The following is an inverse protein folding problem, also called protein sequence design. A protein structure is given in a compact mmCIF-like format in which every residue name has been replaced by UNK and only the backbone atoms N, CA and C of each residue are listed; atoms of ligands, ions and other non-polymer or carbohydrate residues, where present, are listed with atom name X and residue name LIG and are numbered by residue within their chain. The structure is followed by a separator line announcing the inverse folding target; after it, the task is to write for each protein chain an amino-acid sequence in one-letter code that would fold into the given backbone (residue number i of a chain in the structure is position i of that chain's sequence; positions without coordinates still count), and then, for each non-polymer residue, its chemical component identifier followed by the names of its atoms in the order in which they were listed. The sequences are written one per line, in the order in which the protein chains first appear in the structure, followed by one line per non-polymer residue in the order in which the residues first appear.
data_IF_842417937845
#
_entry.id   IF_842417937845
#
_cell.length_a   1.000
_cell.length_b   1.000
_cell.length_c   1.000
_cell.angle_alpha   90.00
_cell.angle_beta   90.00
_cell.angle_gamma   90.00
#
_symmetry.space_group_name_H-M   'P 1'
#
loop_
_entity.id
_entity.type
_entity.pdbx_description
1 polymer ?
#
# COMPACT_ATOMS: atom_id res chain seq x y z
N UNK A 1 -32.85 65.57 -15.53
CA UNK A 1 -31.31 65.37 -15.09
C UNK A 1 -31.62 65.23 -13.67
N UNK A 2 -31.17 64.16 -13.38
CA UNK A 2 -30.84 63.04 -12.41
C UNK A 2 -30.93 61.84 -11.96
N UNK A 3 -29.46 61.05 -12.07
CA UNK A 3 -29.30 59.61 -12.12
C UNK A 3 -29.74 58.75 -11.10
N UNK A 4 -30.84 57.57 -11.18
CA UNK A 4 -31.18 56.79 -10.93
C UNK A 4 -29.89 55.54 -10.58
N UNK A 5 -29.57 55.57 -9.26
CA UNK A 5 -28.78 54.16 -9.28
C UNK A 5 -29.79 52.79 -8.39
N UNK A 6 -29.79 51.58 -9.46
CA UNK A 6 -30.61 50.40 -9.54
C UNK A 6 -29.73 49.55 -8.79
N UNK A 7 -29.64 49.64 -7.32
CA UNK A 7 -29.23 48.43 -6.69
C UNK A 7 -29.77 47.18 -6.69
N UNK A 8 -29.03 46.22 -7.19
CA UNK A 8 -29.54 44.64 -7.56
C UNK A 8 -28.94 44.18 -6.42
N UNK A 9 -30.03 43.52 -6.05
CA UNK A 9 -29.70 42.54 -4.79
C UNK A 9 -29.79 41.09 -5.23
N UNK A 10 -28.44 40.64 -4.79
CA UNK A 10 -28.05 39.27 -4.94
C UNK A 10 -28.26 38.02 -4.21
N UNK A 11 -29.69 37.45 -4.34
CA UNK A 11 -29.84 36.28 -3.33
C UNK A 11 -29.12 35.11 -3.18
N UNK A 12 -28.36 34.95 -1.81
CA UNK A 12 -27.72 33.93 -1.61
C UNK A 12 -28.22 32.94 -1.67
N UNK A 13 -28.44 31.34 -3.16
CA UNK A 13 -28.75 30.30 -2.45
C UNK A 13 -27.87 29.87 -2.04
N UNK A 14 -28.05 29.11 -0.52
CA UNK A 14 -27.38 28.10 0.20
C UNK A 14 -27.09 26.68 -0.43
N UNK A 15 -26.44 26.23 -0.70
CA UNK A 15 -25.94 24.86 -1.49
C UNK A 15 -25.73 24.39 -0.37
N UNK A 16 -26.45 22.81 -0.66
CA UNK A 16 -27.03 21.43 0.29
C UNK A 16 -25.67 20.70 0.46
N UNK A 17 -25.63 20.64 2.00
CA UNK A 17 -24.22 20.55 2.76
C UNK A 17 -23.56 19.68 2.68
N UNK A 18 -22.21 19.39 2.68
CA UNK A 18 -20.99 18.46 2.87
C UNK A 18 -21.03 17.89 3.94
N UNK A 19 -21.76 16.64 3.99
CA UNK A 19 -21.42 15.55 4.75
C UNK A 19 -19.88 15.43 5.33
N UNK A 20 -19.45 16.42 5.69
CA UNK A 20 -18.11 15.92 6.13
C UNK A 20 -18.24 15.22 7.62
N UNK A 21 -17.82 13.92 7.98
CA UNK A 21 -17.44 13.23 8.77
C UNK A 21 -17.66 13.70 10.18
N UNK A 22 -18.01 13.78 11.52
CA UNK A 22 -17.86 14.69 12.62
C UNK A 22 -16.74 14.27 12.94
N UNK A 23 -15.91 15.60 13.53
CA UNK A 23 -14.35 15.18 13.72
C UNK A 23 -14.49 13.98 15.37
N UNK A 24 -15.25 13.56 15.70
CA UNK A 24 -15.24 13.50 16.90
C UNK A 24 -14.44 12.18 17.36
N UNK A 25 -13.84 11.95 18.33
CA UNK A 25 -13.21 10.96 18.61
C UNK A 25 -13.53 9.95 19.07
N UNK A 26 -13.54 8.35 18.28
CA UNK A 26 -14.15 7.25 18.49
C UNK A 26 -14.22 6.88 19.99
N UNK A 27 -15.04 6.15 20.44
CA UNK A 27 -15.10 5.70 21.86
C UNK A 27 -13.24 5.09 22.66
N UNK A 28 -12.60 4.81 21.66
CA UNK A 28 -11.49 4.32 22.13
C UNK A 28 -10.20 5.77 22.19
N UNK A 29 -10.93 7.26 21.81
CA UNK A 29 -10.16 8.40 21.79
C UNK A 29 -9.69 8.42 20.40
N UNK A 30 -9.68 7.32 19.41
CA UNK A 30 -8.68 7.36 18.30
C UNK A 30 -9.84 8.56 17.25
N UNK A 31 -9.53 9.26 16.64
CA UNK A 31 -9.47 10.18 15.84
C UNK A 31 -9.07 10.05 14.39
N UNK A 32 -9.52 10.33 13.00
CA UNK A 32 -8.96 10.42 11.71
C UNK A 32 -8.18 11.86 12.12
N UNK A 33 -6.51 11.28 11.16
CA UNK A 33 -5.35 12.34 11.36
C UNK A 33 -4.70 12.19 9.82
N UNK A 34 -4.01 13.35 9.62
CA UNK A 34 -3.23 13.37 8.34
C UNK A 34 -2.01 13.28 9.13
N UNK A 35 -0.90 12.01 8.38
CA UNK A 35 0.26 12.35 8.69
C UNK A 35 0.58 13.36 7.68
N UNK A 36 1.44 13.98 8.32
CA UNK A 36 2.74 15.18 7.90
C UNK A 36 4.16 15.52 7.97
N UNK A 37 4.78 15.50 7.01
CA UNK A 37 6.57 15.25 7.18
C UNK A 37 6.59 16.79 7.11
N UNK A 38 7.43 17.19 8.25
CA UNK A 38 8.02 18.86 8.46
C UNK A 38 9.04 19.18 6.99
N UNK A 39 8.82 20.12 6.53
CA UNK A 39 9.30 20.73 4.88
C UNK A 39 8.60 20.08 4.01
N UNK A 40 7.76 19.92 4.11
CA UNK A 40 6.96 19.20 2.79
C UNK A 40 5.48 19.34 2.77
N UNK A 41 5.15 19.19 1.63
CA UNK A 41 3.80 19.53 1.37
C UNK A 41 2.49 18.23 1.58
N UNK A 42 3.26 16.94 1.91
CA UNK A 42 2.48 15.97 1.83
C UNK A 42 1.72 15.61 3.18
N UNK A 43 0.27 15.21 2.63
CA UNK A 43 -0.51 14.65 3.73
C UNK A 43 -1.09 13.38 3.69
N UNK A 44 -0.86 12.63 4.50
CA UNK A 44 -1.09 10.95 4.49
C UNK A 44 -2.60 10.99 4.79
N UNK A 45 -3.89 10.64 4.79
CA UNK A 45 -5.11 10.35 5.42
C UNK A 45 -5.08 9.62 6.32
N UNK A 46 -5.21 9.38 7.53
CA UNK A 46 -5.42 7.87 8.10
C UNK A 46 -6.15 8.40 8.95
N UNK A 47 -7.43 6.80 8.65
CA UNK A 47 -8.59 6.81 9.34
C UNK A 47 -8.50 5.65 10.35
N UNK A 48 -9.28 6.02 11.80
CA UNK A 48 -9.18 4.74 12.66
C UNK A 48 -10.28 4.11 12.44
N UNK A 49 -9.83 2.34 12.71
CA UNK A 49 -10.26 1.30 12.96
C UNK A 49 -10.45 1.29 14.33
N UNK A 50 -11.66 1.96 15.41
CA UNK A 50 -11.92 1.23 16.42
C UNK A 50 -11.89 0.27 17.19
N UNK A 51 -11.38 -1.06 16.37
CA UNK A 51 -12.08 -2.71 16.99
C UNK A 51 -12.15 -3.01 18.17
N UNK A 52 -13.47 -3.38 18.04
CA UNK A 52 -14.00 -3.96 19.81
C UNK A 52 -15.17 -2.71 20.18
N UNK A 53 -15.35 -2.20 18.92
CA UNK A 53 -16.13 -0.83 19.43
C UNK A 53 -17.30 -1.06 18.76
N UNK A 54 -18.39 -0.22 18.82
CA UNK A 54 -19.80 -0.97 18.17
C UNK A 54 -19.73 -0.32 16.59
N UNK A 55 -19.73 -1.20 15.33
CA UNK A 55 -19.52 -1.61 14.34
C UNK A 55 -17.87 -1.40 13.79
N UNK A 56 -17.21 -2.06 15.13
CA UNK A 56 -15.88 -2.91 14.48
C UNK A 56 -15.58 -3.77 15.34
N UNK A 57 -16.33 -5.08 14.77
CA UNK A 57 -16.04 -6.40 15.48
C UNK A 57 -14.53 -6.73 15.96
N UNK A 58 -14.69 -7.63 17.41
CA UNK A 58 -13.21 -7.74 17.83
C UNK A 58 -12.32 -8.85 16.87
N UNK A 59 -13.26 -9.50 16.26
CA UNK A 59 -13.14 -10.85 15.63
C UNK A 59 -13.99 -11.06 14.21
N UNK A 60 -12.99 -11.63 13.09
CA UNK A 60 -14.13 -11.62 11.96
C UNK A 60 -13.35 -12.69 11.47
N UNK A 61 -14.39 -13.52 10.58
CA UNK A 61 -13.72 -14.23 9.26
C UNK A 61 -13.27 -14.52 7.88
N UNK A 62 -11.33 -14.63 8.57
CA UNK A 62 -10.64 -14.60 7.58
C UNK A 62 -10.58 -15.37 6.99
N UNK A 63 -10.21 -14.82 5.55
CA UNK A 63 -10.38 -16.42 4.58
C UNK A 63 -12.25 -16.16 3.78
N UNK A 64 -11.73 -17.44 2.56
CA UNK A 64 -13.30 -17.55 1.90
C UNK A 64 -13.80 -18.74 2.80
N UNK A 65 -14.98 -18.58 2.83
CA UNK A 65 -16.14 -20.27 3.35
C UNK A 65 -16.14 -20.81 1.75
N UNK A 66 -16.19 -22.20 2.28
CA UNK A 66 -16.05 -23.24 0.75
C UNK A 66 -16.66 -22.63 -0.15
N UNK A 67 -18.04 -22.54 0.09
CA UNK A 67 -19.11 -21.91 -0.98
C UNK A 67 -19.41 -20.58 -1.55
N UNK A 68 -18.32 -19.50 -1.27
CA UNK A 68 -17.89 -18.34 -1.40
C UNK A 68 -17.58 -18.11 -3.50
N UNK A 69 -18.44 -17.84 -4.33
CA UNK A 69 -18.59 -17.57 -5.66
C UNK A 69 -16.80 -17.19 -5.86
N UNK A 70 -15.93 -17.78 -6.61
CA UNK A 70 -15.00 -17.02 -7.35
C UNK A 70 -13.42 -17.76 -6.46
N UNK A 71 -14.21 -18.43 -4.83
CA UNK A 71 -13.20 -18.88 -3.92
C UNK A 71 -11.72 -19.61 -5.09
N UNK A 72 -10.50 -19.47 -4.58
CA UNK A 72 -9.51 -19.86 -4.96
C UNK A 72 -9.28 -21.30 -3.65
N UNK A 73 -8.15 -22.25 -4.52
CA UNK A 73 -7.81 -22.81 -3.36
C UNK A 73 -6.74 -22.48 -1.36
N UNK A 74 -6.19 -21.43 -1.88
CA UNK A 74 -5.47 -20.70 -1.11
C UNK A 74 -6.08 -19.66 -0.34
N UNK A 75 -7.72 -19.54 -0.21
CA UNK A 75 -8.33 -18.61 0.83
C UNK A 75 -8.58 -19.00 1.88
N UNK A 76 -8.31 -20.63 1.84
CA UNK A 76 -9.21 -21.40 3.08
C UNK A 76 -8.07 -22.21 3.52
N UNK A 77 -8.05 -22.49 5.04
CA UNK A 77 -10.04 -22.21 5.41
C UNK A 77 -10.20 -21.23 6.06
N UNK A 78 -11.59 -20.76 6.10
CA UNK A 78 -12.05 -19.76 6.92
C UNK A 78 -11.63 -19.99 8.45
N UNK A 79 -10.80 -18.55 9.14
CA UNK A 79 -10.07 -18.38 10.49
C UNK A 79 -10.84 -17.54 11.12
N UNK A 80 -11.18 -17.72 12.75
CA UNK A 80 -12.18 -16.56 13.28
C UNK A 80 -10.50 -15.63 13.73
N UNK A 81 -10.46 -14.20 13.16
CA UNK A 81 -9.63 -13.87 13.16
C UNK A 81 -9.49 -12.67 14.51
N UNK A 82 -8.24 -13.02 15.65
CA UNK A 82 -8.81 -11.19 16.63
C UNK A 82 -8.04 -10.47 15.95
N UNK A 83 -8.56 -8.90 16.03
CA UNK A 83 -7.60 -7.64 15.53
C UNK A 83 -7.87 -7.00 16.63
N UNK A 84 -6.50 -6.37 16.83
CA UNK A 84 -6.26 -5.07 17.39
C UNK A 84 -6.80 -3.53 17.16
N UNK A 85 -7.13 -2.69 17.91
CA UNK A 85 -7.32 -1.53 17.27
C UNK A 85 -6.26 -0.49 16.41
N UNK A 86 -5.94 -0.44 15.34
CA UNK A 86 -5.29 0.38 14.08
C UNK A 86 -5.78 1.90 13.59
N UNK A 87 -4.38 2.28 12.86
CA UNK A 87 -5.04 3.79 12.01
C UNK A 87 -4.80 3.02 10.96
N UNK A 88 -5.53 2.97 9.69
CA UNK A 88 -5.16 2.43 8.23
C UNK A 88 -5.51 4.21 7.28
N UNK A 89 -4.34 3.84 6.18
CA UNK A 89 -4.28 4.73 5.37
C UNK A 89 -5.69 4.74 4.73
N UNK A 90 -6.35 5.81 4.39
CA UNK A 90 -7.44 6.16 3.84
C UNK A 90 -7.32 5.65 2.16
N UNK A 91 -6.36 6.10 1.67
CA UNK A 91 -6.01 5.85 0.28
C UNK A 91 -4.88 5.03 0.19
N UNK A 92 -4.48 4.37 -1.08
CA UNK A 92 -2.99 3.67 -1.54
C UNK A 92 -2.05 5.23 -1.16
N UNK A 93 -1.11 4.74 -1.08
CA UNK A 93 0.13 5.73 -1.22
C UNK A 93 0.35 5.78 -2.39
N UNK A 94 0.87 7.41 -2.43
CA UNK A 94 0.32 8.02 -3.76
C UNK A 94 1.93 8.25 -4.44
N UNK A 95 1.97 8.44 -5.69
CA UNK A 95 3.56 9.24 -6.33
C UNK A 95 4.13 10.34 -5.47
N UNK A 96 3.01 11.46 -5.46
CA UNK A 96 3.24 12.93 -4.72
C UNK A 96 3.82 12.41 -3.09
N UNK A 97 3.77 11.25 -2.38
CA UNK A 97 4.19 11.07 -1.23
C UNK A 97 5.43 9.87 -1.18
N UNK A 98 5.69 9.35 -1.92
CA UNK A 98 6.55 8.71 -1.93
C UNK A 98 7.66 9.09 -2.46
N UNK A 99 7.56 9.83 -3.98
CA UNK A 99 8.45 11.11 -4.33
C UNK A 99 9.37 11.86 -3.18
N UNK A 100 8.56 12.49 -2.26
CA UNK A 100 9.24 12.76 -0.80
C UNK A 100 10.09 12.01 -0.34
N UNK A 101 9.91 10.81 -0.26
CA UNK A 101 10.74 10.08 0.69
C UNK A 101 11.81 9.53 -0.37
N UNK A 102 12.04 9.46 -1.83
CA UNK A 102 12.79 9.71 -3.42
C UNK A 102 13.85 10.54 -3.15
N UNK A 103 13.54 11.80 -2.97
CA UNK A 103 14.14 12.87 -3.15
C UNK A 103 15.26 12.75 -1.97
N UNK A 104 15.43 12.41 -0.89
CA UNK A 104 16.04 12.36 0.22
C UNK A 104 17.25 11.49 -0.28
N UNK A 105 17.27 10.69 -1.48
CA UNK A 105 18.39 10.14 -1.88
C UNK A 105 19.63 10.63 -1.78
N UNK A 106 19.61 11.69 -2.68
CA UNK A 106 21.12 12.57 -2.80
C UNK A 106 22.05 12.99 -1.79
N UNK A 107 20.63 13.22 -0.74
CA UNK A 107 21.46 14.06 0.78
C UNK A 107 22.17 13.03 1.12
N UNK A 108 21.92 11.61 1.46
CA UNK A 108 22.73 9.95 1.60
C UNK A 108 23.72 10.11 0.52
N UNK A 109 23.93 9.92 -0.62
CA UNK A 109 25.02 10.24 -1.42
C UNK A 109 25.91 11.28 -0.67
N UNK A 110 25.36 12.39 -0.60
CA UNK A 110 26.12 13.94 -0.37
C UNK A 110 26.90 13.41 1.31
N UNK A 111 26.23 12.68 2.10
CA UNK A 111 27.04 12.59 3.08
C UNK A 111 27.29 11.30 3.67
N UNK A 112 27.43 10.41 2.29
CA UNK A 112 28.58 9.07 2.57
C UNK A 112 29.60 9.59 1.77
N UNK A 113 30.33 11.03 1.41
CA UNK A 113 31.59 11.45 0.35
C UNK A 113 31.94 11.94 2.60
N UNK A 114 31.64 12.20 3.83
CA UNK A 114 32.26 12.77 4.74
C UNK A 114 32.54 12.15 6.25
N UNK A 115 32.69 10.64 6.26
CA UNK A 115 32.10 10.08 7.39
C UNK A 115 32.74 11.14 8.86
N UNK A 116 33.25 12.11 8.69
CA UNK A 116 34.02 13.19 9.36
C UNK A 116 33.00 13.76 10.31
N UNK A 117 32.14 14.40 9.39
CA UNK A 117 31.33 15.49 9.58
C UNK A 117 30.24 15.74 9.48
N UNK A 118 28.93 14.93 9.70
CA UNK A 118 27.94 14.74 9.68
C UNK A 118 27.73 14.95 11.06
N UNK A 119 27.02 15.59 11.57
CA UNK A 119 25.93 15.71 13.04
C UNK A 119 24.86 14.26 12.79
N UNK A 120 24.87 12.87 13.61
CA UNK A 120 23.80 12.17 13.18
C UNK A 120 22.62 12.60 13.09
N UNK A 121 21.89 12.42 12.03
CA UNK A 121 20.78 12.61 11.87
C UNK A 121 20.57 11.31 11.75
N UNK A 122 19.98 10.54 12.99
CA UNK A 122 20.04 9.25 13.56
C UNK A 122 18.88 8.53 12.54
N UNK A 123 18.07 9.18 11.90
CA UNK A 123 17.51 8.54 10.54
C UNK A 123 17.76 8.07 9.49
N UNK A 124 19.14 8.97 9.02
CA UNK A 124 20.21 8.54 7.90
C UNK A 124 20.52 6.86 7.95
N UNK A 125 20.87 7.12 9.12
CA UNK A 125 21.55 6.07 9.14
C UNK A 125 20.68 4.47 9.34
N UNK A 126 19.75 5.20 9.58
CA UNK A 126 18.65 3.55 9.96
C UNK A 126 17.72 3.86 8.69
N UNK A 127 17.84 4.23 7.83
CA UNK A 127 17.32 3.99 6.38
C UNK A 127 17.84 4.02 5.00
N UNK A 128 17.47 2.38 4.64
CA UNK A 128 17.84 2.73 3.15
C UNK A 128 16.97 2.44 2.62
N UNK A 129 17.23 4.29 1.37
CA UNK A 129 16.26 4.81 0.07
C UNK A 129 16.41 4.13 -1.26
N UNK A 130 15.58 3.96 -2.22
CA UNK A 130 15.85 3.18 -3.18
C UNK A 130 16.29 4.68 -4.01
N UNK A 131 17.62 3.61 -4.87
CA UNK A 131 18.24 4.43 -5.74
C UNK A 131 17.08 4.94 -6.80
N UNK A 132 17.95 6.01 -7.44
CA UNK A 132 17.13 6.75 -8.61
C UNK A 132 16.94 5.59 -9.55
N UNK A 133 15.81 4.74 -10.52
CA UNK A 133 15.46 4.24 -11.21
C UNK A 133 15.76 4.62 -12.88
N UNK A 134 16.80 5.02 -13.16
CA UNK A 134 17.37 5.14 -15.21
C UNK A 134 16.14 5.12 -15.41
N UNK A 135 15.35 3.91 -15.44
CA UNK A 135 14.39 2.96 -16.35
C UNK A 135 13.21 3.31 -15.84
N UNK A 136 12.49 3.94 -14.70
CA UNK A 136 11.54 4.45 -14.51
C UNK A 136 11.59 6.29 -14.55
N UNK A 137 12.62 6.62 -14.24
CA UNK A 137 12.47 8.23 -14.54
C UNK A 137 12.76 8.82 -16.51
N UNK A 138 12.76 7.46 -17.04
CA UNK A 138 12.89 7.49 -18.34
C UNK A 138 12.37 7.00 -19.48
N UNK A 139 10.80 5.90 -18.63
CA UNK A 139 10.08 4.85 -19.31
C UNK A 139 8.89 5.57 -20.08
N UNK A 140 8.52 5.31 -21.29
CA UNK A 140 7.65 5.89 -21.91
C UNK A 140 6.29 5.35 -21.61
N UNK A 141 6.53 4.25 -20.36
CA UNK A 141 5.55 3.33 -20.24
C UNK A 141 4.51 3.68 -18.63
N UNK A 142 5.24 4.70 -17.91
CA UNK A 142 4.43 5.59 -17.09
C UNK A 142 4.35 6.71 -17.43
N UNK A 143 4.81 7.25 -18.36
CA UNK A 143 4.46 8.79 -19.30
C UNK A 143 2.76 8.37 -19.87
N UNK A 144 2.05 7.79 -19.63
CA UNK A 144 0.68 6.82 -19.72
C UNK A 144 -0.15 6.85 -18.52
N UNK A 145 0.23 6.52 -17.46
CA UNK A 145 0.05 6.05 -16.31
C UNK A 145 0.56 7.29 -15.56
N UNK A 146 -0.34 7.73 -14.86
CA UNK A 146 -0.09 8.85 -14.12
C UNK A 146 1.00 8.57 -13.28
N UNK A 147 2.17 10.08 -12.45
CA UNK A 147 2.73 9.60 -11.31
C UNK A 147 2.99 10.68 -10.74
N UNK A 148 1.85 11.28 -10.55
CA UNK A 148 1.67 12.73 -9.96
C UNK A 148 0.51 12.83 -10.23
N UNK A 149 -0.26 14.19 -8.78
CA UNK A 149 -1.36 14.46 -8.51
C UNK A 149 -2.18 13.77 -8.34
N UNK A 150 -2.16 12.61 -6.98
CA UNK A 150 -3.04 11.94 -6.44
C UNK A 150 -3.29 10.66 -7.22
N UNK A 151 -2.18 10.07 -8.21
CA UNK A 151 -2.27 8.36 -8.49
C UNK A 151 -1.78 7.59 -7.33
N UNK A 152 -1.87 6.07 -7.30
CA UNK A 152 -1.20 5.71 -6.47
C UNK A 152 0.14 5.20 -6.87
N UNK A 153 1.28 4.85 -5.88
CA UNK A 153 2.26 4.14 -6.41
C UNK A 153 2.53 2.93 -6.98
N UNK A 154 3.22 2.70 -7.67
CA UNK A 154 3.24 1.62 -8.49
C UNK A 154 4.40 1.27 -8.68
N UNK A 155 4.50 -0.26 -9.01
CA UNK A 155 6.16 -0.96 -9.50
C UNK A 155 6.81 -0.56 -8.36
N UNK A 156 6.58 -0.93 -7.21
CA UNK A 156 7.75 -1.20 -5.96
C UNK A 156 7.24 -2.44 -5.42
N UNK A 157 8.56 -2.62 -4.95
CA UNK A 157 8.80 -3.85 -3.90
C UNK A 157 8.61 -4.11 -2.87
N UNK A 158 7.76 -5.03 -1.87
CA UNK A 158 7.14 -5.16 -0.43
C UNK A 158 8.76 -4.18 -0.07
N UNK A 159 9.74 -4.45 -0.47
CA UNK A 159 11.01 -4.14 0.50
C UNK A 159 10.83 -2.17 0.33
N UNK A 160 10.91 -1.91 -0.55
CA UNK A 160 10.66 -0.48 -0.87
C UNK A 160 9.58 0.05 -0.31
N UNK A 161 8.59 -0.87 0.30
CA UNK A 161 7.38 -0.36 0.92
C UNK A 161 7.53 -0.37 2.66
N UNK A 162 8.21 -0.93 2.98
CA UNK A 162 8.76 -1.65 3.85
C UNK A 162 10.05 -0.39 4.59
N UNK A 163 11.08 0.19 3.30
CA UNK A 163 11.88 1.42 4.16
C UNK A 163 10.79 2.61 4.10
N UNK A 164 9.45 2.96 3.30
CA UNK A 164 9.11 3.54 3.37
C UNK A 164 7.66 3.95 4.29
N UNK A 165 7.87 3.15 5.46
CA UNK A 165 6.94 3.01 5.93
C UNK A 165 7.96 3.43 7.28
N UNK A 166 9.41 2.82 7.38
CA UNK A 166 10.44 3.22 8.44
C UNK A 166 10.70 4.42 8.40
N UNK A 167 10.81 5.16 7.34
CA UNK A 167 11.45 6.27 6.95
C UNK A 167 10.11 7.80 7.58
N UNK A 168 8.97 7.02 7.15
CA UNK A 168 7.86 8.13 7.46
C UNK A 168 8.05 7.78 9.54
N UNK A 169 8.29 6.90 9.90
CA UNK A 169 8.10 6.79 11.09
C UNK A 169 9.29 7.65 12.16
N UNK A 170 10.35 7.29 11.36
CA UNK A 170 11.68 8.06 11.71
C UNK A 170 11.52 9.68 11.69
N UNK A 171 10.65 10.27 10.64
CA UNK A 171 10.25 11.49 10.68
C UNK A 171 9.22 12.18 11.07
N UNK A 172 8.80 11.10 11.44
CA UNK A 172 7.37 11.62 12.73
C UNK A 172 7.37 11.29 13.69
N UNK A 173 8.14 10.88 14.23
CA UNK A 173 7.98 9.95 15.62
C UNK A 173 7.07 8.67 15.89
N UNK A 174 6.00 8.36 15.19
CA UNK A 174 5.41 7.74 15.28
C UNK A 174 5.46 6.14 14.45
N UNK A 175 4.66 5.18 14.71
CA UNK A 175 5.31 3.79 13.92
C UNK A 175 4.39 3.65 12.97
N UNK A 176 4.77 3.18 11.72
CA UNK A 176 4.35 3.60 10.54
C UNK A 176 4.44 1.73 10.27
N UNK A 177 3.65 0.87 9.72
CA UNK A 177 4.39 -0.35 8.87
C UNK A 177 3.28 -0.58 7.32
N UNK A 178 3.42 -1.35 6.90
CA UNK A 178 2.40 -2.10 5.70
C UNK A 178 1.44 -2.97 6.88
N UNK A 179 0.33 -3.20 6.75
CA UNK A 179 -0.74 -3.85 6.81
C UNK A 179 -0.59 -5.76 7.09
N UNK A 180 -0.87 -6.01 8.06
CA UNK A 180 -1.14 -7.81 7.75
C UNK A 180 -2.39 -7.86 6.81
N UNK A 181 -2.06 -9.25 6.42
CA UNK A 181 -3.03 -9.79 5.54
C UNK A 181 -4.15 -9.61 6.37
N UNK A 182 -4.31 -10.00 7.77
CA UNK A 182 -5.87 -9.95 8.42
C UNK A 182 -5.95 -8.56 8.39
N UNK A 183 -5.36 -7.75 8.67
CA UNK A 183 -5.75 -6.50 9.08
C UNK A 183 -6.29 -5.76 7.65
N UNK A 184 -5.43 -5.92 6.79
CA UNK A 184 -6.14 -5.88 5.15
C UNK A 184 -7.50 -6.34 5.12
N UNK A 185 -7.35 -7.67 5.17
CA UNK A 185 -9.15 -8.00 4.95
C UNK A 185 -9.64 -7.76 6.22
N UNK A 186 -9.51 -7.69 7.31
CA UNK A 186 -10.79 -6.61 8.20
C UNK A 186 -11.06 -5.03 7.62
N UNK A 187 -10.20 -4.69 6.88
CA UNK A 187 -10.37 -3.45 6.46
C UNK A 187 -11.35 -3.78 5.76
N UNK A 188 -10.89 -4.34 4.56
CA UNK A 188 -11.50 -5.09 3.43
C UNK A 188 -13.28 -5.35 3.46
N UNK A 189 -13.36 -5.82 4.37
CA UNK A 189 -14.48 -6.60 5.33
C UNK A 189 -15.76 -5.32 4.94
N UNK A 190 -15.23 -4.27 5.76
CA UNK A 190 -15.90 -3.81 6.30
C UNK A 190 -17.13 -4.09 7.81
N UNK A 191 -16.93 -4.90 8.21
CA UNK A 191 -17.69 -6.23 9.26
C UNK A 191 -18.71 -6.42 8.78
N UNK A 192 -18.47 -7.15 7.06
CA UNK A 192 -19.17 -8.21 6.78
C UNK A 192 -18.48 -9.53 6.57
N UNK A 193 -19.21 -10.44 6.34
CA UNK A 193 -18.71 -11.83 5.60
C UNK A 193 -19.19 -12.47 4.34
N UNK A 194 -18.88 -11.21 3.30
CA UNK A 194 -19.32 -11.15 2.27
C UNK A 194 -18.22 -11.28 1.32
N UNK A 195 -18.56 -11.80 0.20
CA UNK A 195 -16.86 -11.51 -0.68
C UNK A 195 -16.59 -10.02 -0.41
N UNK A 196 -17.90 -8.94 -0.85
CA UNK A 196 -16.90 -7.44 -0.89
C UNK A 196 -17.98 -6.97 0.50
N UNK A 197 -17.63 -6.21 0.56
CA UNK A 197 -18.42 -5.37 1.58
C UNK A 197 -19.51 -4.69 1.56
N UNK A 198 -20.19 -4.87 -0.06
CA UNK A 198 -21.50 -4.32 -0.07
C UNK A 198 -21.90 -5.69 -0.45
N UNK A 199 -21.73 -6.62 -0.15
CA UNK A 199 -22.38 -8.00 -0.69
C UNK A 199 -21.67 -9.29 -1.39
N UNK A 200 -22.45 -10.51 -2.20
CA UNK A 200 -21.56 -11.38 -3.01
C UNK A 200 -21.71 -10.68 -4.34
N UNK A 201 -22.34 -9.82 -4.74
CA UNK A 201 -23.05 -9.78 -6.19
C UNK A 201 -21.50 -8.66 -6.34
N UNK A 202 -20.94 -9.06 -7.91
CA UNK A 202 -20.32 -8.20 -8.18
C UNK A 202 -20.47 -7.09 -9.17
N UNK A 203 -21.64 -7.12 -9.34
CA UNK A 203 -22.43 -6.01 -9.94
C UNK A 203 -22.59 -4.51 -10.06
N UNK A 204 -22.07 -4.45 -8.27
CA UNK A 204 -22.31 -3.36 -7.82
C UNK A 204 -20.07 -2.67 -7.45
N UNK A 205 -19.55 -3.43 -8.17
CA UNK A 205 -18.15 -3.24 -7.44
C UNK A 205 -17.65 -2.06 -8.47
N UNK A 206 -18.11 -2.23 -9.99
CA UNK A 206 -17.75 -0.69 -10.31
C UNK A 206 -18.00 0.29 -10.12
N UNK A 207 -19.33 0.88 -8.84
CA UNK A 207 -19.10 1.81 -8.33
C UNK A 207 -18.39 1.94 -6.95
N UNK A 208 -16.81 0.69 -6.25
CA UNK A 208 -16.08 1.32 -5.75
C UNK A 208 -14.71 0.54 -5.89
N UNK A 209 -14.55 0.48 -7.35
CA UNK A 209 -13.51 -0.21 -7.75
C UNK A 209 -13.25 0.15 -8.84
N UNK A 210 -11.80 0.25 -9.44
CA UNK A 210 -11.54 0.07 -11.20
C UNK A 210 -10.65 -1.37 -11.28
N UNK A 211 -11.16 -1.32 -11.99
CA UNK A 211 -11.14 -3.34 -12.50
C UNK A 211 -11.10 -3.06 -13.93
N UNK A 212 -10.33 -4.31 -14.77
CA UNK A 212 -10.61 -4.72 -16.01
C UNK A 212 -11.56 -3.50 -17.23
N UNK A 213 -13.02 -3.89 -16.46
CA UNK A 213 -14.40 -3.43 -17.65
C UNK A 213 -14.41 -2.14 -17.51
N UNK A 214 -13.43 -1.24 -16.38
CA UNK A 214 -13.91 0.15 -16.49
C UNK A 214 -12.83 0.72 -15.62
N UNK A 215 -11.37 0.57 -16.41
CA UNK A 215 -9.83 0.93 -16.15
C UNK A 215 -9.47 2.04 -17.82
N UNK A 216 -10.17 1.73 -18.78
CA UNK A 216 -9.55 2.47 -20.08
C UNK A 216 -9.96 3.24 -19.85
N UNK A 217 -8.89 4.45 -20.30
CA UNK A 217 -9.03 5.74 -20.90
C UNK A 217 -9.64 6.42 -22.05
N UNK A 218 -10.30 7.71 -21.58
CA UNK A 218 -10.54 8.49 -23.06
C UNK A 218 -9.63 8.38 -24.10
N UNK A 219 -9.17 9.04 -23.61
CA UNK A 219 -7.63 9.41 -24.15
C UNK A 219 -6.67 8.17 -24.58
N UNK A 220 -6.93 7.34 -26.06
CA UNK A 220 -6.00 6.32 -26.05
C UNK A 220 -4.42 6.51 -25.90
N UNK A 221 -3.79 7.47 -26.20
CA UNK A 221 -2.49 7.69 -25.77
C UNK A 221 -2.14 8.08 -24.08
N UNK A 222 -3.33 7.64 -23.06
CA UNK A 222 -2.99 7.25 -21.67
C UNK A 222 -3.90 5.92 -21.57
N UNK A 223 -2.79 5.37 -20.24
CA UNK A 223 -2.64 4.32 -19.67
C UNK A 223 -1.64 3.39 -20.26
N UNK A 224 -1.80 2.21 -19.64
CA UNK A 224 -0.52 1.90 -20.33
C UNK A 224 -0.41 1.48 -21.63
N UNK A 225 1.14 1.12 -22.07
CA UNK A 225 0.98 1.28 -23.72
C UNK A 225 0.64 0.17 -24.34
N UNK A 226 -0.18 0.91 -25.43
CA UNK A 226 -0.94 -0.74 -26.26
C UNK A 226 -2.02 -1.90 -25.75
N UNK A 227 -2.29 -0.98 -24.25
CA UNK A 227 -3.78 -1.46 -23.80
C UNK A 227 -4.88 -0.42 -23.66
N UNK A 228 -4.20 1.22 -23.08
CA UNK A 228 -5.18 2.32 -23.03
C UNK A 228 -5.80 2.24 -21.60
N UNK A 229 -5.39 1.29 -21.01
CA UNK A 229 -6.53 1.60 -19.64
C UNK A 229 -5.44 1.41 -18.31
N UNK A 230 -5.07 1.99 -17.00
CA UNK A 230 -4.56 1.68 -16.13
C UNK A 230 -5.60 1.96 -14.96
N UNK A 231 -4.37 2.32 -13.45
CA UNK A 231 -5.35 2.61 -12.37
C UNK A 231 -5.14 4.29 -12.53
N UNK A 232 -6.11 4.97 -11.38
CA UNK A 232 -6.79 5.75 -11.29
C UNK A 232 -6.24 6.75 -9.93
N UNK A 233 -6.42 7.79 -10.20
CA UNK A 233 -6.05 8.75 -8.79
C UNK A 233 -6.83 8.42 -8.21
N UNK A 234 -6.08 8.29 -6.88
CA UNK A 234 -7.17 8.00 -5.23
C UNK A 234 -8.48 8.23 -5.03
N UNK A 235 -9.16 7.91 -4.56
CA UNK A 235 -10.46 8.04 -4.07
C UNK A 235 -11.60 8.74 -5.21
N UNK A 236 -10.96 8.48 -6.40
CA UNK A 236 -12.57 8.44 -7.62
C UNK A 236 -13.84 7.89 -7.36
N UNK A 237 -13.60 6.56 -6.43
CA UNK A 237 -14.40 5.87 -6.30
C UNK A 237 -15.52 5.46 -4.66
N UNK A 238 -16.31 5.19 -4.97
CA UNK A 238 -17.21 5.26 -3.32
C UNK A 238 -16.31 5.06 -2.75
N UNK A 239 -16.26 5.48 -0.90
CA UNK A 239 -15.99 4.85 -0.05
C UNK A 239 -15.99 3.68 0.49
N UNK A 240 -15.64 2.49 0.90
CA UNK A 240 -16.59 1.69 2.07
C UNK A 240 -17.43 2.30 2.96
N UNK A 241 -17.77 1.33 3.99
CA UNK A 241 -18.56 1.82 5.31
C UNK A 241 -17.73 2.48 6.27
N UNK A 242 -16.97 2.34 6.32
CA UNK A 242 -15.35 2.66 7.26
C UNK A 242 -14.60 4.05 6.82
N UNK A 243 -14.92 4.40 5.46
CA UNK A 243 -14.06 5.32 4.70
C UNK A 243 -13.22 5.40 3.91
N UNK A 244 -12.75 4.11 3.58
CA UNK A 244 -11.76 3.72 2.77
C UNK A 244 -11.90 3.84 1.77
N UNK A 245 -11.41 4.10 0.65
CA UNK A 245 -11.22 4.09 -0.75
C UNK A 245 -10.16 3.04 -1.23
N UNK A 246 -10.61 2.74 -2.24
CA UNK A 246 -9.45 2.08 -3.14
C UNK A 246 -9.51 0.79 -2.86
N UNK A 247 -10.06 -0.11 -1.70
CA UNK A 247 -9.87 -1.49 -1.12
C UNK A 247 -9.81 -2.36 -2.09
N UNK A 248 -10.79 -2.06 -3.23
CA UNK A 248 -10.74 -2.82 -4.52
C UNK A 248 -10.49 -2.32 -5.79
N UNK A 249 -9.41 -2.97 -6.69
CA UNK A 249 -9.13 -2.69 -7.83
C UNK A 249 -8.32 -1.54 -7.59
N UNK A 250 -8.25 -0.47 -8.25
CA UNK A 250 -7.24 0.32 -8.50
C UNK A 250 -5.74 -0.33 -8.58
N UNK A 251 -4.72 -0.18 -7.54
CA UNK A 251 -3.70 -1.24 -7.47
C UNK A 251 -3.32 -2.19 -6.17
N UNK A 252 -3.51 -3.53 -6.90
CA UNK A 252 -3.20 -4.30 -5.30
C UNK A 252 -2.04 -4.09 -4.41
N UNK A 253 -2.39 -4.38 -3.59
CA UNK A 253 -1.82 -3.65 -2.38
C UNK A 253 -1.00 -4.74 -1.74
N UNK A 254 0.92 -4.61 -1.22
CA UNK A 254 1.28 -4.86 -1.02
C UNK A 254 0.84 -4.88 0.76
N UNK A 255 0.76 -6.46 1.36
CA UNK A 255 0.94 -6.82 2.85
C UNK A 255 2.14 -7.28 3.47
N UNK A 256 2.39 -7.36 4.58
CA UNK A 256 3.66 -7.71 5.05
C UNK A 256 4.02 -9.47 4.82
N UNK A 257 2.96 -10.03 4.84
CA UNK A 257 2.96 -11.24 4.81
C UNK A 257 4.08 -12.19 3.40
N UNK A 258 4.43 -13.09 3.58
CA UNK A 258 4.57 -13.98 2.37
C UNK A 258 3.41 -14.87 2.09
N UNK A 259 3.68 -15.13 1.05
CA UNK A 259 2.17 -15.97 0.22
C UNK A 259 2.70 -17.33 0.28
N UNK A 260 1.65 -18.15 0.91
CA UNK A 260 2.18 -19.56 1.15
C UNK A 260 1.08 -20.46 -0.09
N UNK A 261 1.25 -21.32 -1.20
CA UNK A 261 -0.20 -21.97 -1.62
C UNK A 261 -0.81 -23.24 -0.89
N UNK A 262 -0.34 -23.57 0.21
CA UNK A 262 -1.48 -23.88 1.32
C UNK A 262 -2.40 -23.12 1.96
N UNK A 263 -2.37 -21.95 1.38
CA UNK A 263 -3.55 -21.06 2.20
C UNK A 263 -3.36 -20.72 3.18
N UNK A 264 -4.30 -20.76 4.16
CA UNK A 264 -4.72 -20.53 5.42
C UNK A 264 -4.10 -22.02 6.41
N UNK A 265 -4.32 -23.02 6.19
CA UNK A 265 -4.01 -24.69 6.85
C UNK A 265 -2.86 -24.13 7.51
N UNK A 266 -1.77 -23.48 7.25
CA UNK A 266 -0.64 -23.40 8.27
C UNK A 266 -1.00 -22.52 9.56
N UNK A 267 -2.08 -21.81 9.81
CA UNK A 267 -2.56 -20.62 10.65
C UNK A 267 -3.11 -22.25 11.68
N UNK A 268 -3.86 -22.75 11.39
CA UNK A 268 -5.07 -23.79 11.86
C UNK A 268 -4.25 -24.22 13.50
N UNK A 269 -4.95 -24.19 14.45
CA UNK A 269 -4.02 -24.54 16.14
C UNK A 269 -3.34 -23.42 16.34
N UNK A 270 -3.02 -22.33 15.64
CA UNK A 270 -2.02 -21.12 15.87
C UNK A 270 -2.86 -20.53 16.61
N UNK A 271 -2.23 -19.38 17.85
CA UNK A 271 -3.11 -18.25 17.97
C UNK A 271 -3.62 -17.40 16.81
N UNK A 272 -4.97 -17.01 17.11
CA UNK A 272 -5.59 -16.41 15.55
C UNK A 272 -5.63 -15.22 16.09
N UNK A 273 -4.78 -14.23 15.41
CA UNK A 273 -4.45 -13.09 16.16
C UNK A 273 -3.35 -12.22 15.07
N UNK A 274 -4.06 -11.16 14.68
CA UNK A 274 -3.38 -10.21 13.38
C UNK A 274 -2.23 -10.14 13.75
N UNK A 275 -1.51 -10.07 14.90
CA UNK A 275 0.50 -9.63 15.19
C UNK A 275 0.50 -11.02 14.95
N UNK A 276 0.18 -12.22 15.57
CA UNK A 276 0.59 -13.89 15.76
C UNK A 276 0.66 -14.85 14.50
N UNK A 277 -0.47 -14.59 13.73
CA UNK A 277 -0.84 -15.27 12.35
C UNK A 277 0.44 -14.60 11.30
N UNK A 278 0.97 -12.93 11.41
CA UNK A 278 2.19 -13.17 10.50
C UNK A 278 2.69 -14.07 10.06
N UNK A 279 2.79 -14.51 8.44
CA UNK A 279 3.49 -15.07 7.85
C UNK A 279 5.08 -14.67 7.29
N UNK A 280 5.86 -14.57 8.46
CA UNK A 280 7.20 -13.88 8.13
C UNK A 280 8.04 -14.38 6.92
N UNK A 281 8.42 -13.39 5.78
CA UNK A 281 8.60 -13.67 4.55
C UNK A 281 10.50 -14.50 5.13
N UNK A 282 10.62 -15.14 4.17
CA UNK A 282 12.04 -15.60 4.39
C UNK A 282 12.58 -15.44 2.94
N UNK A 283 11.88 -15.44 1.64
CA UNK A 283 12.35 -14.80 0.52
C UNK A 283 11.56 -13.82 0.36
N UNK A 284 12.36 -13.32 -1.36
CA UNK A 284 12.11 -11.98 -1.52
C UNK A 284 10.53 -12.41 -2.12
N UNK A 285 10.17 -13.92 -2.80
CA UNK A 285 9.06 -14.19 -3.53
C UNK A 285 8.53 -15.57 -2.72
N UNK A 286 7.78 -15.63 -2.97
CA UNK A 286 6.13 -15.17 -3.38
C UNK A 286 5.49 -14.11 -1.70
N UNK A 287 5.37 -13.13 -2.22
CA UNK A 287 5.20 -12.21 -1.12
C UNK A 287 3.47 -12.02 -1.49
N UNK A 288 2.58 -11.97 -0.35
CA UNK A 288 1.14 -11.44 -0.95
C UNK A 288 0.80 -9.73 -1.29
N UNK A 289 -0.52 -9.90 -2.29
CA UNK A 289 -0.71 -8.72 -2.16
C UNK A 289 -2.09 -8.60 -2.60
N UNK A 290 -3.11 -7.91 -2.22
CA UNK A 290 -4.69 -7.75 -2.08
C UNK A 290 -5.45 -6.72 -2.75
N UNK A 291 -6.58 -7.03 -2.66
CA UNK A 291 -7.55 -6.12 -3.02
C UNK A 291 -7.89 -5.86 -4.72
N UNK A 292 -7.40 -6.85 -5.37
CA UNK A 292 -7.45 -6.76 -7.10
C UNK A 292 -6.83 -5.47 -7.75
N UNK A 293 -6.58 -4.79 -8.83
CA UNK A 293 -6.08 -3.88 -9.53
C UNK A 293 -6.92 -3.23 -10.94
N UNK A 294 -6.37 -2.99 -11.68
CA UNK A 294 -7.10 -2.35 -12.72
C UNK A 294 -7.38 -2.81 -13.89
N UNK A 295 -6.37 -3.83 -13.89
CA UNK A 295 -5.96 -5.41 -14.82
C UNK A 295 -7.03 -6.54 -13.96
N UNK A 296 -7.40 -6.56 -13.26
CA UNK A 296 -8.39 -7.42 -12.23
C UNK A 296 -9.48 -8.01 -12.95
N UNK A 297 -10.50 -9.16 -12.97
CA UNK A 297 -11.60 -9.31 -12.79
C UNK A 297 -11.96 -9.48 -11.52
N UNK A 298 -13.66 -9.22 -11.50
CA UNK A 298 -14.10 -9.20 -9.99
C UNK A 298 -13.79 -10.34 -9.12
N UNK A 299 -13.38 -11.27 -9.45
CA UNK A 299 -13.12 -12.44 -8.54
C UNK A 299 -12.05 -12.33 -8.37
N UNK A 300 -11.24 -11.18 -8.24
CA UNK A 300 -9.86 -11.22 -7.91
C UNK A 300 -9.95 -9.94 -6.90
N UNK A 301 -10.88 -9.06 -6.79
CA UNK A 301 -11.27 -7.95 -6.18
C UNK A 301 -12.22 -8.48 -4.79
N UNK A 302 -12.29 -9.69 -4.38
CA UNK A 302 -13.04 -10.14 -3.54
C UNK A 302 -12.27 -9.75 -1.88
N UNK A 303 -12.48 -9.21 -1.18
CA UNK A 303 -12.08 -9.48 -0.03
C UNK A 303 -10.99 -10.58 0.19
N UNK A 304 -11.43 -11.66 0.27
CA UNK A 304 -10.38 -12.90 0.57
C UNK A 304 -9.46 -13.32 -0.79
N UNK A 305 -9.86 -12.52 -1.96
CA UNK A 305 -8.97 -12.77 -2.76
C UNK A 305 -7.45 -12.67 -2.47
N UNK A 306 -6.21 -13.23 -3.02
CA UNK A 306 -5.11 -13.57 -3.07
C UNK A 306 -4.29 -13.34 -4.01
N UNK A 307 -3.03 -12.65 -4.64
CA UNK A 307 -2.42 -12.75 -5.38
C UNK A 307 -0.86 -12.65 -4.84
N UNK A 308 -0.09 -14.07 -5.70
CA UNK A 308 1.25 -14.40 -5.33
C UNK A 308 2.33 -13.62 -5.97
N UNK A 309 2.87 -13.06 -5.32
CA UNK A 309 3.92 -11.58 -6.00
C UNK A 309 5.12 -12.99 -7.17
N UNK A 310 5.64 -12.92 -7.77
CA UNK A 310 6.55 -13.65 -8.88
C UNK A 310 7.76 -12.97 -9.45
N UNK A 311 8.81 -13.68 -9.86
CA UNK A 311 10.20 -13.28 -10.18
C UNK A 311 9.96 -12.94 -11.50
N UNK A 312 8.95 -13.04 -12.05
CA UNK A 312 8.38 -12.45 -13.27
C UNK A 312 8.11 -10.88 -13.33
N UNK A 313 7.80 -10.31 -12.03
CA UNK A 313 7.52 -9.03 -11.77
C UNK A 313 8.93 -8.45 -11.71
N UNK A 314 9.93 -8.94 -11.93
CA UNK A 314 11.32 -8.08 -12.65
C UNK A 314 12.12 -8.72 -13.59
N UNK A 315 11.25 -9.25 -14.29
CA UNK A 315 11.68 -10.20 -16.15
C UNK A 315 12.68 -9.24 -16.74
N UNK A 316 12.15 -7.80 -16.91
CA UNK A 316 12.41 -6.99 -17.89
C UNK A 316 14.08 -5.91 -17.30
N UNK A 317 13.99 -6.71 -15.76
CA UNK A 317 15.40 -5.46 -14.95
C UNK A 317 16.37 -6.22 -15.44
N UNK A 318 17.26 -5.09 -16.14
CA UNK A 318 18.55 -5.48 -16.81
C UNK A 318 19.53 -5.42 -15.66
N UNK A 319 19.38 -5.29 -14.47
CA UNK A 319 19.97 -5.29 -13.19
C UNK A 319 20.70 -6.81 -12.72
N UNK A 320 21.94 -7.01 -12.39
CA UNK A 320 22.24 -8.63 -11.94
C UNK A 320 23.48 -7.97 -10.66
N UNK A 321 22.95 -8.12 -9.59
CA UNK A 321 21.68 -8.79 -9.35
C UNK A 321 20.02 -7.76 -9.60
N UNK A 322 18.82 -8.23 -9.65
CA UNK A 322 18.09 -7.84 -9.56
C UNK A 322 17.65 -6.56 -8.52
N UNK A 323 17.21 -5.55 -8.53
CA UNK A 323 16.73 -4.46 -8.11
C UNK A 323 16.15 -5.20 -6.90
N UNK A 324 16.21 -4.63 -5.69
CA UNK A 324 15.33 -4.94 -4.11
C UNK A 324 14.27 -4.04 -4.05
N UNK A 325 13.99 -3.20 -4.94
CA UNK A 325 13.44 -1.62 -4.92
C UNK A 325 12.07 -1.26 -6.12
N UNK A 326 12.48 -2.30 -6.82
CA UNK A 326 11.52 -1.34 -7.78
C UNK A 326 11.34 -2.86 -8.92
N UNK A 327 10.21 -2.86 -9.22
CA UNK A 327 9.30 -4.72 -9.69
C UNK A 327 9.03 -3.81 -11.58
N UNK A 328 9.75 -4.24 -12.38
CA UNK A 328 10.00 -3.82 -14.03
C UNK A 328 8.69 -4.36 -14.91
N UNK A 329 7.66 -5.05 -14.24
CA UNK A 329 6.72 -5.65 -15.09
C UNK A 329 5.40 -6.06 -13.01
N UNK A 330 5.46 -5.00 -12.68
CA UNK A 330 4.49 -5.11 -11.83
C UNK A 330 3.21 -3.62 -11.62
N UNK A 331 3.24 -3.24 -12.41
CA UNK A 331 2.62 -1.68 -12.77
C UNK A 331 1.38 -1.55 -11.79
N UNK A 332 0.55 -2.63 -11.53
CA UNK A 332 -0.38 -3.15 -11.49
C UNK A 332 -0.41 -3.49 -9.37
N UNK A 333 0.76 -2.73 -8.98
CA UNK A 333 1.38 -3.24 -7.51
C UNK A 333 1.77 -1.81 -6.50
N UNK A 334 0.85 -1.66 -5.59
CA UNK A 334 1.31 -0.52 -4.77
C UNK A 334 1.48 -0.85 -3.36
N UNK A 335 0.55 -0.01 -2.92
CA UNK A 335 0.76 -0.25 -0.90
C UNK A 335 -0.27 1.02 -0.39
N UNK A 336 -0.81 0.89 0.91
CA UNK A 336 -1.05 1.33 2.01
C UNK A 336 -0.61 1.33 3.13
N UNK A 337 -0.74 1.95 4.14
CA UNK A 337 0.00 2.12 5.53
C UNK A 337 -0.94 1.83 6.43
N UNK A 338 -0.05 1.13 7.85
CA UNK A 338 -1.08 1.12 9.03
C UNK A 338 -0.50 1.69 10.05
N UNK A 339 -1.02 2.55 11.19
CA UNK A 339 -0.04 2.54 12.22
C UNK A 339 -0.95 1.85 13.24
N UNK A 340 -0.44 0.59 14.43
CA UNK A 340 -1.17 0.05 15.32
C UNK A 340 -1.66 1.00 16.74
N UNK A 341 -2.47 0.88 17.01
CA UNK A 341 -2.78 2.00 18.50
C UNK A 341 -2.03 1.45 19.60
N UNK A 342 -1.53 0.16 20.01
CA UNK A 342 -0.62 0.02 20.85
C UNK A 342 0.54 -0.13 19.99
N UNK A 343 1.86 0.55 20.40
CA UNK A 343 3.01 0.79 19.89
C UNK A 343 3.26 -0.77 19.92
N UNK A 344 4.30 -1.60 19.11
CA UNK A 344 5.16 -2.22 19.42
C UNK A 344 6.40 -2.26 20.37
N UNK A 345 7.23 -3.56 20.52
CA UNK A 345 8.55 -3.22 21.14
C UNK A 345 9.28 -2.56 20.07
N UNK A 346 10.96 -2.26 20.07
CA UNK A 346 11.68 -1.99 19.41
C UNK A 346 12.25 -3.06 18.03
N UNK A 347 12.35 -4.58 18.80
CA UNK A 347 12.13 -5.76 18.36
C UNK A 347 11.44 -5.96 17.39
N UNK A 348 10.31 -5.92 17.42
CA UNK A 348 9.19 -6.33 17.25
C UNK A 348 8.98 -5.28 15.63
N UNK A 349 8.84 -3.84 16.14
CA UNK A 349 8.92 -2.63 14.92
C UNK A 349 10.25 -2.91 13.61
N UNK A 350 11.40 -3.58 14.36
CA UNK A 350 12.68 -3.59 13.19
C UNK A 350 11.85 -5.40 12.28
N UNK A 351 10.83 -6.24 13.02
CA UNK A 351 10.80 -7.37 11.90
C UNK A 351 9.77 -6.97 10.88
N UNK A 352 9.00 -5.45 11.65
CA UNK A 352 8.35 -4.77 10.32
C UNK A 352 8.95 -4.41 9.00
N UNK A 353 9.93 -3.56 9.55
CA UNK A 353 10.63 -2.73 8.55
C UNK A 353 12.06 -3.36 8.15
N UNK A 354 12.63 -4.35 8.66
CA UNK A 354 14.52 -4.46 7.96
C UNK A 354 14.44 -5.95 7.00
N UNK A 355 13.23 -6.04 6.44
CA UNK A 355 13.19 -7.01 5.12
C UNK A 355 14.30 -8.39 5.56
N UNK A 356 14.60 -9.17 6.53
CA UNK A 356 15.47 -9.61 7.05
C UNK A 356 15.00 -11.16 6.02
N UNK A 357 15.46 -11.21 5.20
CA UNK A 357 15.06 -12.20 3.71
C UNK A 357 17.14 -11.90 3.90
N UNK A 358 17.39 -13.25 3.58
CA UNK A 358 18.81 -13.51 3.51
C UNK A 358 19.41 -12.59 1.96
N UNK A 359 18.70 -12.72 1.17
CA UNK A 359 18.95 -12.04 -0.07
C UNK A 359 19.15 -10.34 0.02
N UNK A 360 18.33 -9.98 0.58
CA UNK A 360 17.74 -8.56 0.77
C UNK A 360 19.15 -8.55 1.75
N UNK A 361 19.64 -8.77 2.72
CA UNK A 361 20.52 -8.35 3.63
C UNK A 361 22.22 -8.42 3.04
N UNK A 362 22.37 -9.59 2.42
CA UNK A 362 23.77 -9.91 1.85
C UNK A 362 23.84 -8.90 0.58
N UNK A 363 22.34 -7.94 -0.46
CA UNK A 363 22.69 -7.31 -1.21
C UNK A 363 22.62 -5.45 -0.63
N UNK A 364 22.26 -5.51 1.12
CA UNK A 364 22.75 -4.34 1.73
C UNK A 364 24.14 -4.16 2.20
N UNK A 365 24.55 -5.57 2.18
CA UNK A 365 26.18 -5.28 2.57
C UNK A 365 26.91 -5.33 1.82
N UNK A 366 26.88 -5.87 0.50
CA UNK A 366 27.95 -6.23 -0.37
C UNK A 366 27.89 -4.73 -1.71
N UNK A 367 26.76 -4.21 -1.45
CA UNK A 367 26.67 -3.11 -2.62
C UNK A 367 25.42 -3.65 -3.76
N UNK A 368 25.15 -5.62 -3.62
CA UNK A 368 24.90 -5.75 -4.87
C UNK A 368 26.21 -7.10 -6.05
N UNK A 369 27.21 -6.09 -5.52
CA UNK A 369 28.35 -6.56 -6.18
C UNK A 369 28.78 -8.35 -5.99
N UNK A 370 28.31 -8.61 -7.14
CA UNK A 370 29.11 -9.98 -7.37
C UNK A 370 30.28 -9.85 -7.86
N UNK A 371 31.27 -10.54 -6.69
CA UNK A 371 32.57 -10.45 -6.96
C UNK A 371 32.39 -11.52 -8.78
N UNK A 372 32.49 -10.87 -9.85
CA UNK A 372 32.69 -11.22 -10.66
C UNK A 372 34.26 -12.82 -10.32
N UNK A 373 33.67 -13.84 -10.56
CA UNK A 373 34.99 -15.08 -10.49
C UNK A 373 35.95 -14.30 -10.96
N UNK A 374 37.01 -14.57 -9.72
CA UNK A 374 38.68 -13.99 -10.58
C UNK A 374 38.87 -14.94 -11.86
N UNK A 375 39.33 -14.13 -13.00
CA UNK A 375 39.50 -14.45 -14.11
C UNK A 375 40.63 -15.15 -14.02
N UNK A 376 40.90 -16.69 -13.65
CA UNK A 376 41.91 -17.79 -13.53
C UNK A 376 42.85 -17.05 -14.83
N UNK A 377 43.71 -16.39 -15.08
CA UNK A 377 44.54 -15.88 -15.84
C UNK A 377 45.33 -17.13 -15.94
N UNK A 378 45.11 -18.37 -17.01
CA UNK A 378 45.49 -19.33 -17.29
C UNK A 378 47.24 -18.86 -18.01
N UNK A 379 48.89 -19.13 -17.30
CA UNK A 379 50.04 -18.94 -17.18
C UNK A 379 50.20 -19.62 -18.14
#
# INVERSE_FOLDING_TARGET
MSPFILALALALSAAPGSDAPDETATPLGMAPYSVRVDGTSIEIPMIPLPVGTDGYPERFRFGSPDGETGRKGDEGPALEMKVAPFWIGRFEITWDQFNVFRAEYPELLDRRLTKAEAPSSDWADAVSIPTPLWEQDSRPILEGLGEKGGYPVADISRFAAQQFTKWLSKKTGQFYRLPTEVEWEYAARAGTSTAYFFGDDPSELGDYAWMFDNSVYEDPDRGYPGVGAGYRKVGQKKPSPWGLHDIYGNVSEWVIDAYDPAGYALLEGAPQSSSDSVQWPKTIFPGVVRGGNWESEPEACRSAARLASSRDWQRRDPQIPKSIWWYTDAFHVGFRIVRPREVPSPEEQRRFWDGRVEQIEKILETGGKQLRAKVETKK
#
